data_IF_066429875199
#
_entry.id   IF_066429875199
#
_cell.length_a   1.000
_cell.length_b   1.000
_cell.length_c   1.000
_cell.angle_alpha   90.00
_cell.angle_beta   90.00
_cell.angle_gamma   90.00
#
_symmetry.space_group_name_H-M   'P 1'
#
loop_
_entity.id
_entity.type
_entity.pdbx_description
1 polymer ?
#
# COMPACT_ATOMS: atom_id res chain seq x y z
N UNK A 1 21.99 -3.30 21.63
CA UNK A 1 22.04 -2.10 20.40
C UNK A 1 20.86 -3.81 19.14
N UNK A 2 19.78 -3.49 18.84
CA UNK A 2 19.09 -4.44 18.33
C UNK A 2 19.48 -3.83 16.45
N UNK A 3 20.45 -4.18 15.82
CA UNK A 3 20.65 -3.91 14.65
C UNK A 3 19.63 -4.08 13.43
N UNK A 4 18.78 -3.69 13.13
CA UNK A 4 17.89 -3.45 11.71
C UNK A 4 18.37 -4.39 10.61
N UNK A 5 18.41 -5.64 10.43
CA UNK A 5 18.91 -6.66 9.55
C UNK A 5 19.10 -5.84 8.01
N UNK A 6 19.81 -5.54 7.44
CA UNK A 6 19.63 -5.20 6.23
C UNK A 6 18.53 -5.26 5.19
N UNK A 7 18.18 -6.79 5.23
CA UNK A 7 16.69 -7.32 4.47
C UNK A 7 15.45 -6.48 4.85
N UNK A 8 15.41 -6.00 6.43
CA UNK A 8 14.01 -5.20 6.48
C UNK A 8 14.12 -3.80 5.97
N UNK A 9 15.06 -3.08 5.86
CA UNK A 9 15.20 -1.66 5.11
C UNK A 9 14.96 -2.07 3.66
N UNK A 10 15.69 -3.16 3.14
CA UNK A 10 14.97 -3.20 1.81
C UNK A 10 13.62 -3.91 1.19
N UNK A 11 12.97 -4.49 1.88
CA UNK A 11 11.58 -4.65 2.36
C UNK A 11 10.73 -3.35 2.40
N UNK A 12 10.65 -2.15 3.17
CA UNK A 12 10.44 -1.35 4.16
C UNK A 12 11.02 -0.25 2.36
N UNK A 13 11.72 -0.24 1.62
CA UNK A 13 12.10 1.06 0.68
C UNK A 13 11.57 0.64 -0.62
N UNK A 14 11.22 -0.83 -0.81
CA UNK A 14 10.59 -1.06 -2.15
C UNK A 14 9.14 -0.53 -2.04
N UNK A 15 8.56 -1.13 -0.78
CA UNK A 15 6.58 -0.77 -0.56
C UNK A 15 7.14 0.73 -0.12
N UNK A 16 7.68 1.32 0.08
CA UNK A 16 7.56 3.31 0.04
C UNK A 16 7.35 3.58 -1.46
N UNK A 17 8.48 2.82 -1.92
CA UNK A 17 9.03 3.62 -3.84
C UNK A 17 7.34 3.24 -4.59
N UNK A 18 7.20 1.97 -3.85
CA UNK A 18 5.71 1.92 -4.85
C UNK A 18 4.02 2.26 -4.36
N UNK A 19 4.60 2.64 -3.22
CA UNK A 19 3.13 3.64 -2.56
C UNK A 19 2.13 3.73 -3.73
N UNK A 20 2.83 5.61 -3.91
CA UNK A 20 2.42 6.23 -4.49
C UNK A 20 1.58 5.97 -5.69
N UNK A 21 2.45 5.17 -7.07
CA UNK A 21 1.59 4.22 -8.07
C UNK A 21 1.07 3.31 -7.89
N UNK A 22 0.96 2.83 -6.68
CA UNK A 22 0.36 1.60 -6.87
C UNK A 22 -1.32 2.83 -6.36
N UNK A 23 -0.91 3.05 -5.07
CA UNK A 23 -2.69 3.31 -4.90
C UNK A 23 -3.41 3.99 -6.15
N UNK A 24 -2.45 4.90 -6.93
CA UNK A 24 -3.45 5.29 -8.78
C UNK A 24 -3.39 4.44 -8.79
N UNK A 25 -2.76 3.16 -9.58
CA UNK A 25 -2.85 2.50 -10.44
C UNK A 25 -4.52 1.58 -9.59
N UNK A 26 -4.16 1.03 -8.59
CA UNK A 26 -5.55 0.79 -8.01
C UNK A 26 -7.12 1.70 -7.59
N UNK A 27 -6.72 2.76 -7.71
CA UNK A 27 -8.09 3.66 -7.70
C UNK A 27 -8.66 3.70 -9.55
N UNK A 28 -7.11 3.71 -10.15
CA UNK A 28 -8.05 3.33 -11.55
C UNK A 28 -8.66 2.69 -11.88
N UNK A 29 -8.03 1.35 -11.38
CA UNK A 29 -8.54 -0.29 -11.64
C UNK A 29 -10.33 -0.24 -11.04
N UNK A 30 -10.07 0.38 -9.76
CA UNK A 30 -11.27 0.23 -9.28
C UNK A 30 -12.37 1.11 -9.64
N UNK A 31 -12.08 2.59 -10.54
CA UNK A 31 -12.91 3.38 -11.31
C UNK A 31 -13.47 2.44 -12.61
N UNK A 32 -12.63 2.05 -13.37
CA UNK A 32 -12.71 1.07 -14.43
C UNK A 32 -13.68 -0.01 -13.95
N UNK A 33 -13.36 -0.41 -12.94
CA UNK A 33 -14.17 -1.43 -12.84
C UNK A 33 -15.70 -1.15 -12.09
N UNK A 34 -16.42 -0.07 -11.86
CA UNK A 34 -17.31 0.51 -11.50
C UNK A 34 -18.42 0.81 -12.62
N UNK A 35 -17.29 0.84 -13.64
CA UNK A 35 -18.36 1.46 -15.17
C UNK A 35 -18.61 0.07 -15.83
N UNK A 36 -18.65 -1.14 -15.31
CA UNK A 36 -18.57 -2.18 -16.36
C UNK A 36 -20.39 -2.54 -15.89
N UNK A 37 -21.13 -3.38 -16.95
CA UNK A 37 -21.06 -3.36 -18.26
C UNK A 37 -20.48 -2.58 -19.55
N UNK A 38 -20.66 -1.37 -19.38
CA UNK A 38 -20.83 -0.05 -20.09
C UNK A 38 -18.76 0.12 -20.92
N UNK A 39 -18.92 0.81 -21.75
CA UNK A 39 -17.95 0.77 -22.53
C UNK A 39 -17.01 1.73 -21.69
N UNK A 40 -16.00 1.54 -21.60
CA UNK A 40 -14.86 2.16 -21.16
C UNK A 40 -14.57 3.38 -21.93
N UNK A 41 -15.14 4.51 -22.05
CA UNK A 41 -14.73 5.62 -23.42
C UNK A 41 -13.86 6.40 -22.89
N UNK A 42 -12.13 5.61 -23.07
CA UNK A 42 -10.58 6.31 -22.43
C UNK A 42 -10.68 7.57 -23.13
N UNK A 43 -10.97 8.79 -22.81
CA UNK A 43 -11.03 9.90 -24.05
C UNK A 43 -9.50 10.48 -23.39
N UNK A 44 -8.70 11.05 -25.16
CA UNK A 44 -7.06 10.80 -25.21
C UNK A 44 -6.58 11.63 -24.37
N UNK A 45 -7.40 12.76 -23.62
CA UNK A 45 -6.65 13.60 -22.32
C UNK A 45 -6.32 13.13 -21.46
N UNK A 46 -7.31 12.12 -20.59
CA UNK A 46 -7.60 11.35 -19.86
C UNK A 46 -5.90 10.11 -19.54
N UNK A 47 -5.68 9.99 -21.24
CA UNK A 47 -4.78 8.73 -21.20
C UNK A 47 -3.40 9.23 -21.28
N UNK A 48 -3.13 10.93 -22.00
CA UNK A 48 -2.10 11.43 -21.28
C UNK A 48 -1.89 12.33 -19.52
N UNK A 49 -2.52 12.16 -19.39
CA UNK A 49 -3.16 12.63 -17.53
C UNK A 49 -2.40 11.96 -16.89
N UNK A 50 -2.84 9.96 -17.60
CA UNK A 50 -1.98 8.65 -16.74
C UNK A 50 -0.63 9.45 -16.05
N UNK A 51 0.08 9.43 -16.77
CA UNK A 51 1.85 9.28 -16.42
C UNK A 51 2.19 10.10 -15.64
N UNK A 52 1.38 11.94 -15.86
CA UNK A 52 1.42 12.84 -14.74
C UNK A 52 1.35 12.93 -13.36
N UNK A 53 0.07 12.04 -13.41
CA UNK A 53 -0.63 11.76 -11.72
C UNK A 53 0.57 10.44 -11.22
N UNK A 54 1.18 9.51 -12.54
CA UNK A 54 1.78 8.30 -11.52
C UNK A 54 3.25 9.32 -11.24
N UNK A 55 3.65 9.64 -12.21
CA UNK A 55 5.09 10.35 -12.06
C UNK A 55 4.76 11.19 -10.54
N UNK A 56 3.54 12.19 -10.36
CA UNK A 56 3.87 13.20 -8.77
C UNK A 56 3.57 11.97 -7.80
N UNK A 57 2.69 10.71 -8.41
CA UNK A 57 2.66 9.86 -6.96
C UNK A 57 3.88 9.17 -6.75
N UNK A 58 4.77 8.81 -8.24
CA UNK A 58 5.96 8.46 -7.47
C UNK A 58 6.87 9.24 -6.67
N UNK A 59 6.83 10.64 -7.19
CA UNK A 59 7.66 11.70 -6.36
C UNK A 59 7.34 11.73 -5.14
N UNK A 60 5.82 12.21 -4.93
CA UNK A 60 5.43 12.70 -3.34
C UNK A 60 4.97 11.19 -2.89
N UNK A 61 4.28 10.30 -3.07
CA UNK A 61 4.28 9.08 -2.66
C UNK A 61 4.98 8.30 -1.47
N UNK A 62 6.24 8.66 -2.10
CA UNK A 62 7.23 8.35 -0.47
C UNK A 62 7.31 9.47 0.41
N UNK A 63 6.75 10.02 0.58
CA UNK A 63 6.95 11.08 1.58
C UNK A 63 6.12 11.08 2.66
N UNK A 64 4.39 10.49 2.03
CA UNK A 64 3.66 10.13 2.67
C UNK A 64 3.58 8.98 3.15
N UNK A 65 4.27 8.15 2.51
CA UNK A 65 4.19 6.64 2.44
C UNK A 65 4.98 6.05 3.41
N UNK A 66 6.22 7.25 3.57
CA UNK A 66 7.46 6.61 5.03
C UNK A 66 7.28 6.22 5.74
N UNK A 67 6.53 7.24 6.76
CA UNK A 67 6.47 7.28 8.22
C UNK A 67 5.59 5.56 8.58
N UNK A 68 4.45 5.60 8.04
CA UNK A 68 3.61 4.77 8.65
C UNK A 68 4.47 3.59 7.82
N UNK A 69 4.83 3.21 6.94
CA UNK A 69 5.36 2.13 6.61
C UNK A 69 6.40 1.99 6.94
N UNK A 70 7.16 2.62 7.19
CA UNK A 70 8.91 2.37 8.55
C UNK A 70 8.07 1.91 9.86
N UNK A 71 6.92 2.99 10.71
CA UNK A 71 6.68 2.58 11.91
C UNK A 71 6.01 1.11 11.78
N UNK A 72 5.24 0.70 10.84
CA UNK A 72 4.45 -0.06 10.98
C UNK A 72 5.33 -1.41 10.58
N UNK A 73 6.49 -1.44 9.04
CA UNK A 73 7.40 -2.43 9.57
C UNK A 73 8.35 -2.81 10.57
N UNK A 74 8.75 -1.99 11.41
CA UNK A 74 9.40 -2.07 13.02
C UNK A 74 8.86 -2.61 13.66
N UNK A 75 7.33 -2.23 13.90
CA UNK A 75 6.22 -3.01 14.97
C UNK A 75 6.05 -4.30 14.45
N UNK A 76 6.37 -4.68 13.24
CA UNK A 76 5.61 -6.15 12.84
C UNK A 76 6.91 -7.08 12.86
N UNK A 77 8.02 -6.36 12.49
CA UNK A 77 9.44 -6.99 12.89
C UNK A 77 9.32 -7.45 14.77
N UNK A 78 9.04 -6.74 15.45
CA UNK A 78 9.07 -7.26 16.65
C UNK A 78 8.25 -7.84 17.28
N UNK A 79 6.83 -7.80 16.55
CA UNK A 79 5.77 -8.74 17.16
C UNK A 79 6.31 -10.07 16.56
N UNK A 80 7.19 -10.02 14.99
CA UNK A 80 7.09 -11.40 14.64
C UNK A 80 8.40 -12.10 15.64
N UNK A 81 9.17 -11.40 16.33
CA UNK A 81 10.32 -11.91 16.82
C UNK A 81 9.65 -12.88 18.34
N UNK A 82 8.43 -12.32 18.44
CA UNK A 82 7.61 -12.91 19.75
C UNK A 82 6.65 -14.04 19.57
N UNK A 83 5.70 -13.96 18.23
CA UNK A 83 4.61 -14.88 17.77
C UNK A 83 5.13 -15.04 16.51
N UNK A 84 5.52 -16.65 16.24
CA UNK A 84 5.57 -17.29 15.23
C UNK A 84 4.57 -16.74 13.97
N UNK A 85 3.47 -17.02 14.38
CA UNK A 85 2.01 -16.80 13.54
C UNK A 85 2.70 -15.41 12.53
N UNK A 86 3.05 -14.60 13.42
CA UNK A 86 3.46 -13.04 12.67
C UNK A 86 4.64 -12.99 11.97
N UNK A 87 5.46 -14.10 11.87
CA UNK A 87 6.55 -14.38 10.73
C UNK A 87 6.32 -14.61 9.41
N UNK A 88 4.99 -15.11 9.40
CA UNK A 88 4.34 -15.50 7.79
C UNK A 88 3.75 -14.03 6.90
N UNK A 89 4.21 -14.38 5.95
CA UNK A 89 3.93 -13.25 4.86
C UNK A 89 3.01 -12.98 4.54
N UNK A 90 1.79 -13.61 4.93
CA UNK A 90 0.08 -13.43 4.80
C UNK A 90 -0.53 -12.54 5.87
N UNK A 91 0.46 -12.69 7.12
CA UNK A 91 -0.34 -11.99 8.35
C UNK A 91 0.35 -11.02 8.37
N UNK A 92 1.30 -10.53 7.89
CA UNK A 92 1.49 -9.12 7.04
C UNK A 92 0.50 -8.08 6.11
N UNK A 93 0.26 -9.24 5.24
CA UNK A 93 -0.71 -8.52 4.33
C UNK A 93 -2.39 -8.29 5.33
N UNK A 94 -2.27 -8.87 5.98
CA UNK A 94 -3.55 -9.18 6.65
C UNK A 94 -3.62 -7.55 7.46
N UNK A 95 -2.02 -7.75 8.55
CA UNK A 95 -2.47 -6.48 9.00
C UNK A 95 -2.14 -5.38 8.20
N UNK A 96 -1.59 -5.26 7.06
CA UNK A 96 -1.94 -3.83 6.06
C UNK A 96 -3.54 -3.70 5.97
N UNK A 97 -3.72 -4.65 5.68
CA UNK A 97 -5.53 -4.46 5.14
C UNK A 97 -6.44 -3.82 6.51
N UNK A 98 -6.30 -4.38 7.15
CA UNK A 98 -6.75 -3.86 8.49
C UNK A 98 -6.07 -2.89 9.04
N UNK A 99 -5.12 -2.37 9.20
CA UNK A 99 -4.78 -0.99 9.14
C UNK A 99 -5.00 -0.31 7.85
N UNK A 100 -5.05 -0.09 7.05
CA UNK A 100 -5.64 0.83 5.86
C UNK A 100 -7.47 0.76 6.05
N UNK A 101 -8.02 -0.27 6.62
CA UNK A 101 -9.62 -0.08 6.74
C UNK A 101 -9.92 0.52 7.95
N UNK A 102 -8.83 0.34 9.04
CA UNK A 102 -9.44 1.22 10.17
C UNK A 102 -8.87 2.85 9.66
N UNK A 103 -7.60 2.80 9.01
CA UNK A 103 -7.40 4.22 8.66
C UNK A 103 -8.49 4.78 7.82
N UNK A 104 -8.99 4.23 6.76
CA UNK A 104 -10.25 4.80 5.99
C UNK A 104 -11.26 4.70 6.48
N UNK A 105 -11.92 4.42 7.90
CA UNK A 105 -12.96 4.56 8.86
C UNK A 105 -12.53 6.01 9.13
N UNK A 106 -11.17 5.34 10.11
CA UNK A 106 -11.51 6.80 10.97
C UNK A 106 -11.09 8.20 10.45
N UNK A 107 -11.14 8.55 9.36
CA UNK A 107 -11.14 9.48 7.97
C UNK A 107 -12.18 9.71 7.94
N UNK A 108 -13.35 8.84 7.95
CA UNK A 108 -14.90 8.68 7.43
C UNK A 108 -14.50 8.04 5.59
N UNK A 109 -13.29 8.07 5.08
CA UNK A 109 -13.37 7.89 3.65
C UNK A 109 -15.14 6.88 2.88
N UNK A 110 -15.31 6.13 3.92
CA UNK A 110 -15.92 5.14 2.75
C UNK A 110 -17.34 5.68 2.65
N UNK A 111 -17.73 7.00 3.00
CA UNK A 111 -19.13 7.66 2.87
C UNK A 111 -18.48 8.62 1.76
N UNK A 112 -17.43 9.09 1.37
CA UNK A 112 -16.78 10.25 0.48
C UNK A 112 -16.77 9.57 -1.67
N UNK A 113 -16.14 8.38 -0.99
CA UNK A 113 -15.26 7.71 -2.23
C UNK A 113 -14.40 5.95 -2.16
N UNK A 114 -15.90 5.09 -2.34
CA UNK A 114 -15.53 4.16 -2.57
C UNK A 114 -13.90 3.14 -3.26
N UNK A 115 -14.02 3.84 -4.28
CA UNK A 115 -12.83 3.73 -5.21
C UNK A 115 -11.07 4.16 -4.36
N UNK A 116 -11.47 5.23 -4.29
CA UNK A 116 -9.82 5.14 -3.26
C UNK A 116 -9.87 4.50 -1.98
N UNK A 117 -11.04 4.29 -1.07
CA UNK A 117 -10.80 3.59 0.03
C UNK A 117 -10.46 2.39 0.00
N UNK A 118 -11.11 1.80 -1.36
CA UNK A 118 -10.71 0.53 -1.97
C UNK A 118 -8.72 0.26 -1.88
N UNK A 119 -8.75 1.51 -2.73
CA UNK A 119 -7.08 1.61 -3.28
C UNK A 119 -5.86 1.56 -2.31
N UNK A 120 -6.39 2.53 -0.91
CA UNK A 120 -5.71 3.00 0.51
C UNK A 120 -5.81 1.27 1.02
N UNK A 121 -6.62 0.58 1.19
CA UNK A 121 -6.79 -0.66 2.15
C UNK A 121 -6.02 -1.61 1.05
N UNK A 122 -6.26 -1.65 -0.46
CA UNK A 122 -5.37 -2.49 -0.84
C UNK A 122 -3.81 -2.13 -0.64
N UNK A 123 -3.61 -0.60 -1.14
CA UNK A 123 -2.42 -0.49 -0.79
C UNK A 123 -1.48 -0.91 0.15
N UNK A 124 -2.37 -0.91 1.41
CA UNK A 124 -1.68 -0.77 2.98
C UNK A 124 -1.37 -2.21 2.85
N UNK A 125 -1.98 -3.55 2.20
CA UNK A 125 -2.39 -4.83 2.40
C UNK A 125 -0.79 -5.07 1.31
N UNK A 126 -0.68 -4.37 -0.06
CA UNK A 126 0.41 -4.90 -0.80
C UNK A 126 1.77 -4.48 -0.40
N UNK A 127 1.83 -2.93 0.66
CA UNK A 127 2.54 -2.60 1.16
C UNK A 127 3.53 -3.30 1.98
N UNK A 128 2.57 -3.71 3.15
CA UNK A 128 2.99 -4.29 4.32
C UNK A 128 3.14 -6.30 3.58
N UNK A 129 2.98 -6.54 2.81
CA UNK A 129 3.65 -7.64 2.14
C UNK A 129 4.65 -7.73 1.42
N UNK A 130 5.03 -6.34 1.03
CA UNK A 130 6.36 -5.98 0.50
C UNK A 130 7.77 -5.67 1.21
N UNK A 131 6.90 -4.93 2.34
CA UNK A 131 8.01 -4.82 3.39
C UNK A 131 8.63 -6.12 4.47
N UNK A 132 7.66 -7.42 3.85
CA UNK A 132 7.96 -8.62 4.62
C UNK A 132 9.58 -8.71 4.18
N UNK A 133 10.80 -9.04 5.06
CA UNK A 133 12.16 -9.38 4.53
C UNK A 133 12.78 -10.73 5.00
N UNK A 134 11.88 -11.67 5.91
CA UNK A 134 12.40 -12.46 6.89
C UNK A 134 12.34 -13.46 5.87
N UNK A 135 13.35 -13.97 4.94
CA UNK A 135 14.29 -15.38 4.42
C UNK A 135 13.77 -16.32 5.63
N UNK A 136 12.82 -17.34 5.03
CA UNK A 136 13.16 -18.46 5.98
C UNK A 136 14.23 -19.29 6.02
N UNK A 137 14.89 -19.59 7.29
CA UNK A 137 16.08 -20.14 7.52
C UNK A 137 15.79 -21.40 7.16
#
# INVERSE_FOLDING_TARGET
>A
MYEPTKTAFRGASRAILTAGPLCVALSLAAMAYMELPDAIDLEPAALLGIPVVLLFALIFGPFVACLPIAAGTFLMHHLADRFDILSARPAWAAAGLLTGAAFVWAIGLFTSSGTVSFALIATSGVCAWLSHSRTAA
#
